data_IF_723267941922
#
_entry.id   IF_723267941922
#
_cell.length_a   1.000
_cell.length_b   1.000
_cell.length_c   1.000
_cell.angle_alpha   90.00
_cell.angle_beta   90.00
_cell.angle_gamma   90.00
#
_symmetry.space_group_name_H-M   'P 1'
#
loop_
_entity.id
_entity.type
_entity.pdbx_description
1 polymer ?
#
# COMPACT_ATOMS: atom_id res chain seq x y z
N UNK A 1 16.73 4.86 -10.54
CA UNK A 1 14.97 4.96 -11.32
C UNK A 1 15.82 3.48 -12.39
N UNK A 2 15.30 2.40 -11.65
CA UNK A 2 15.18 1.35 -12.33
C UNK A 2 14.24 0.68 -13.58
N UNK A 3 13.33 1.29 -13.75
CA UNK A 3 12.39 0.51 -14.41
C UNK A 3 12.50 0.30 -16.10
N UNK A 4 12.12 -0.55 -16.50
CA UNK A 4 12.59 -1.39 -17.93
C UNK A 4 13.63 -1.79 -18.19
N UNK A 5 14.68 -2.25 -16.80
CA UNK A 5 15.44 -3.06 -16.88
C UNK A 5 15.13 -4.80 -16.55
N UNK A 6 15.58 -5.96 -17.37
CA UNK A 6 14.75 -6.97 -17.24
C UNK A 6 15.41 -7.70 -15.75
N UNK A 7 14.93 -7.27 -14.59
CA UNK A 7 15.48 -7.23 -13.36
C UNK A 7 14.55 -8.73 -13.39
N UNK A 8 15.46 -10.01 -12.68
CA UNK A 8 14.51 -10.89 -12.68
C UNK A 8 15.04 -11.49 -11.32
N UNK A 9 14.35 -11.99 -10.07
CA UNK A 9 14.24 -13.14 -9.16
C UNK A 9 13.71 -12.33 -8.25
N UNK A 10 13.79 -12.39 -6.96
CA UNK A 10 12.89 -11.51 -5.42
C UNK A 10 14.05 -10.88 -5.29
N UNK A 11 13.69 -9.87 -5.15
CA UNK A 11 14.45 -8.59 -4.43
C UNK A 11 15.58 -9.52 -3.10
N UNK A 12 16.59 -8.80 -3.10
CA UNK A 12 17.82 -9.75 -2.32
C UNK A 12 17.29 -9.09 -1.01
N UNK A 13 17.20 -9.94 -0.04
CA UNK A 13 17.31 -10.19 1.55
C UNK A 13 18.77 -8.74 2.47
N UNK A 14 20.03 -8.61 1.42
CA UNK A 14 20.84 -7.55 1.92
C UNK A 14 20.44 -6.50 1.60
N UNK A 15 19.05 -6.08 0.57
CA UNK A 15 18.12 -4.59 0.61
C UNK A 15 18.15 -4.42 2.57
N UNK A 16 17.68 -5.26 3.33
CA UNK A 16 17.49 -4.79 4.80
C UNK A 16 18.59 -4.06 5.05
N UNK A 17 20.21 -3.70 4.55
CA UNK A 17 21.16 -2.86 5.23
C UNK A 17 20.99 -2.06 4.55
N UNK A 18 20.00 -1.50 3.51
CA UNK A 18 20.18 -0.37 3.04
C UNK A 18 19.51 0.99 3.57
N UNK A 19 19.82 1.20 5.40
CA UNK A 19 19.03 1.55 5.81
C UNK A 19 18.79 3.46 6.23
N UNK A 20 19.79 3.69 5.06
CA UNK A 20 19.75 5.25 5.56
C UNK A 20 19.18 5.44 3.37
N UNK A 21 18.56 4.63 2.94
CA UNK A 21 17.84 5.35 1.88
C UNK A 21 16.78 6.16 1.79
N UNK A 22 16.16 7.11 0.90
CA UNK A 22 15.60 8.16 1.27
C UNK A 22 14.05 7.67 0.14
N UNK A 23 15.05 7.32 -1.14
CA UNK A 23 14.61 7.30 -2.55
C UNK A 23 14.84 5.71 -3.09
N UNK A 24 13.38 4.70 -3.04
CA UNK A 24 13.67 3.45 -3.58
C UNK A 24 12.47 3.34 -4.55
N UNK A 25 13.06 3.07 -5.73
CA UNK A 25 11.83 2.77 -6.79
C UNK A 25 12.17 1.65 -7.60
N UNK A 26 11.44 0.79 -7.87
CA UNK A 26 11.82 -0.44 -8.66
C UNK A 26 10.35 -0.81 -9.31
N UNK A 27 10.75 -1.21 -10.43
CA UNK A 27 9.59 -1.32 -11.31
C UNK A 27 9.53 -2.51 -12.18
N UNK A 28 8.76 -3.48 -12.59
CA UNK A 28 8.69 -4.30 -13.73
C UNK A 28 9.40 -5.36 -13.15
N UNK A 29 9.73 -6.10 -11.91
CA UNK A 29 10.92 -7.22 -11.55
C UNK A 29 10.05 -8.40 -11.94
N UNK A 30 10.51 -9.09 -12.95
CA UNK A 30 9.99 -10.78 -13.41
C UNK A 30 10.57 -11.35 -12.76
N UNK A 31 9.86 -12.74 -12.11
CA UNK A 31 9.72 -13.85 -11.47
C UNK A 31 10.78 -13.92 -10.26
N UNK A 32 10.18 -14.44 -8.92
CA UNK A 32 10.76 -14.35 -7.73
C UNK A 32 9.50 -13.61 -6.78
N UNK A 33 9.44 -13.71 -5.81
CA UNK A 33 7.97 -13.27 -5.01
C UNK A 33 8.89 -12.72 -3.90
N UNK A 34 8.65 -11.64 -3.51
CA UNK A 34 9.30 -10.72 -2.18
C UNK A 34 8.13 -9.94 -1.13
N UNK A 35 8.63 -10.16 0.08
CA UNK A 35 7.54 -9.60 1.11
C UNK A 35 8.17 -8.31 1.52
N UNK A 36 7.57 -7.56 1.83
CA UNK A 36 7.69 -6.40 2.13
C UNK A 36 9.03 -6.13 3.69
N UNK A 37 9.04 -7.46 3.97
CA UNK A 37 9.68 -7.42 5.13
C UNK A 37 11.16 -6.75 4.97
N UNK A 38 11.67 -6.54 3.64
CA UNK A 38 13.29 -5.59 3.31
C UNK A 38 12.96 -4.38 3.79
N UNK A 39 12.00 -4.09 3.59
CA UNK A 39 12.10 -2.49 3.75
C UNK A 39 12.24 -2.02 5.65
N UNK A 40 11.99 -2.88 6.63
CA UNK A 40 11.75 -2.90 7.65
C UNK A 40 12.41 -1.75 8.56
N UNK A 41 13.66 -1.53 8.05
CA UNK A 41 14.82 -0.56 8.83
C UNK A 41 15.23 0.45 7.81
N UNK A 42 14.07 1.09 6.89
CA UNK A 42 14.40 2.10 5.94
C UNK A 42 13.54 2.84 6.27
N UNK A 43 13.91 3.85 7.88
CA UNK A 43 13.33 4.37 8.27
C UNK A 43 13.22 6.22 7.85
N UNK A 44 14.05 6.22 6.90
CA UNK A 44 14.26 7.48 6.50
C UNK A 44 13.47 7.88 4.63
N UNK A 45 13.10 6.53 4.35
CA UNK A 45 12.12 6.82 3.18
C UNK A 45 11.53 7.60 2.84
N UNK A 46 11.42 8.67 2.06
CA UNK A 46 10.47 9.47 2.13
C UNK A 46 9.80 8.99 0.65
N UNK A 47 10.51 8.14 -0.18
CA UNK A 47 9.57 7.92 -1.46
C UNK A 47 9.78 6.54 -1.91
N UNK A 48 8.74 5.75 -1.62
CA UNK A 48 8.66 3.90 -1.96
C UNK A 48 7.83 3.65 -3.24
N UNK A 49 8.29 3.59 -4.28
CA UNK A 49 7.86 2.99 -5.25
C UNK A 49 8.67 1.40 -5.57
N UNK A 50 7.29 0.23 -5.19
CA UNK A 50 7.26 -0.82 -6.24
C UNK A 50 6.42 -1.47 -7.07
N UNK A 51 6.02 -1.04 -8.18
CA UNK A 51 4.72 -0.83 -8.93
C UNK A 51 5.26 -2.53 -9.75
N UNK A 52 4.30 -3.81 -9.54
CA UNK A 52 4.72 -4.57 -10.68
C UNK A 52 6.02 -5.27 -10.22
N UNK A 53 6.39 -5.78 -9.20
CA UNK A 53 7.25 -6.37 -8.37
C UNK A 53 7.02 -7.61 -7.70
N UNK A 54 6.24 -8.33 -8.16
CA UNK A 54 5.36 -9.36 -7.58
C UNK A 54 5.06 -9.32 -5.96
N UNK A 55 5.67 -7.96 -5.52
CA UNK A 55 5.53 -8.71 -3.83
C UNK A 55 4.01 -9.33 -3.20
N UNK A 56 4.55 -9.72 -2.15
CA UNK A 56 3.60 -11.17 -2.02
C UNK A 56 3.34 -10.60 -0.40
N UNK A 57 2.37 -11.24 0.22
CA UNK A 57 2.39 -11.14 2.01
C UNK A 57 1.15 -9.78 2.41
N UNK A 58 1.31 -9.27 3.74
CA UNK A 58 0.51 -7.97 4.10
C UNK A 58 1.11 -7.16 3.91
N UNK A 59 0.89 -5.76 3.79
CA UNK A 59 1.92 -4.80 4.24
C UNK A 59 1.92 -4.84 5.97
N UNK A 60 3.31 -4.26 6.07
CA UNK A 60 3.87 -3.84 7.65
C UNK A 60 3.10 -3.11 8.34
N UNK A 61 2.76 -3.74 9.55
CA UNK A 61 1.81 -3.03 10.55
C UNK A 61 2.17 -2.33 11.40
N UNK A 62 3.55 -1.41 10.58
CA UNK A 62 4.04 -0.10 11.54
C UNK A 62 4.95 0.98 10.50
N UNK A 63 3.89 1.41 9.95
CA UNK A 63 3.84 2.53 8.75
C UNK A 63 3.92 3.73 9.06
N UNK A 64 3.74 3.84 11.10
CA UNK A 64 3.97 4.94 11.70
C UNK A 64 5.19 4.98 11.56
N UNK A 65 6.18 4.24 11.76
CA UNK A 65 7.99 4.70 12.06
C UNK A 65 8.33 5.14 10.90
N UNK A 66 7.59 5.26 9.50
CA UNK A 66 7.80 6.02 8.68
C UNK A 66 7.71 7.43 8.38
N UNK A 67 8.62 8.11 9.14
CA UNK A 67 7.59 9.39 9.41
C UNK A 67 8.28 10.42 8.48
N UNK A 68 8.87 9.94 7.41
CA UNK A 68 9.35 10.88 6.35
C UNK A 68 8.93 10.32 5.37
N UNK A 69 8.03 9.39 5.17
CA UNK A 69 7.07 8.65 3.79
C UNK A 69 6.08 9.49 3.54
N UNK A 70 6.46 9.79 2.04
CA UNK A 70 5.10 10.92 1.51
C UNK A 70 4.69 10.32 0.45
N UNK A 71 5.27 9.44 -0.23
CA UNK A 71 5.21 8.54 -1.17
C UNK A 71 5.05 7.05 -1.37
N UNK A 72 3.52 6.66 -1.57
CA UNK A 72 3.25 5.04 -1.60
C UNK A 72 2.74 4.48 -2.46
N UNK A 73 3.89 4.01 -3.85
CA UNK A 73 3.36 3.48 -4.47
C UNK A 73 3.54 1.67 -4.41
N UNK A 74 2.44 1.18 -4.01
CA UNK A 74 2.38 -0.43 -4.36
C UNK A 74 1.73 -1.25 -5.36
N UNK A 75 1.43 -0.50 -6.59
CA UNK A 75 0.20 -1.12 -7.53
C UNK A 75 1.09 -1.66 -8.19
N UNK A 76 -0.41 -3.23 -8.85
CA UNK A 76 0.18 -4.23 -9.52
C UNK A 76 1.18 -5.23 -8.67
N UNK A 77 1.18 -5.68 -7.88
CA UNK A 77 1.46 -6.37 -6.64
C UNK A 77 0.30 -7.80 -6.44
N UNK A 78 1.05 -8.68 -5.82
CA UNK A 78 0.13 -10.06 -4.81
C UNK A 78 -0.15 -9.61 -3.58
N UNK A 79 -0.21 -8.19 -3.08
CA UNK A 79 -0.51 -8.27 -1.73
C UNK A 79 -1.80 -8.62 -1.14
N UNK A 80 -2.11 -9.07 0.00
CA UNK A 80 -3.17 -10.06 0.48
C UNK A 80 -3.63 -9.21 2.05
N UNK A 81 -4.53 -9.50 2.72
CA UNK A 81 -4.88 -8.68 3.95
C UNK A 81 -5.23 -7.40 3.70
N UNK A 82 -5.51 -7.12 5.37
CA UNK A 82 -6.19 -6.14 5.70
C UNK A 82 -4.99 -4.86 6.11
N UNK A 83 -5.53 -3.49 5.25
CA UNK A 83 -4.42 -2.52 5.31
C UNK A 83 -4.43 -1.66 6.65
N UNK A 84 -3.07 -1.56 7.33
CA UNK A 84 -2.96 -1.52 8.83
C UNK A 84 -3.42 0.00 9.24
N UNK A 85 -3.64 0.32 10.09
CA UNK A 85 -4.36 1.42 10.68
C UNK A 85 -2.97 2.45 11.00
N UNK A 86 -1.72 2.28 10.88
CA UNK A 86 -0.45 2.72 10.94
C UNK A 86 -0.57 3.61 9.49
N UNK A 87 -1.32 3.29 8.70
CA UNK A 87 -0.89 3.68 6.93
C UNK A 87 -1.95 5.06 7.16
N UNK A 88 -2.54 5.08 8.15
CA UNK A 88 -4.09 6.10 8.02
C UNK A 88 -3.91 7.11 9.12
N UNK A 89 -2.94 7.09 10.00
CA UNK A 89 -2.28 7.74 10.93
C UNK A 89 -1.14 8.85 10.61
N UNK A 90 -0.72 8.01 9.59
CA UNK A 90 1.07 8.83 9.28
C UNK A 90 0.43 10.28 8.76
N UNK A 91 1.25 10.87 9.07
CA UNK A 91 1.02 12.48 9.29
C UNK A 91 2.12 13.48 7.83
N UNK A 92 2.70 11.97 7.58
CA UNK A 92 3.58 12.66 6.23
C UNK A 92 3.28 11.87 4.84
N UNK A 93 2.57 11.24 5.27
CA UNK A 93 1.74 10.31 3.66
C UNK A 93 1.03 11.23 3.02
N UNK A 94 1.18 11.46 1.46
CA UNK A 94 0.59 12.61 0.60
C UNK A 94 0.14 11.33 -0.40
N UNK A 95 0.63 10.67 -0.79
CA UNK A 95 -0.16 9.67 -2.26
C UNK A 95 0.63 8.55 -1.64
N UNK A 96 -0.73 7.57 -1.55
CA UNK A 96 -0.74 6.23 -1.72
C UNK A 96 -1.22 5.79 -2.66
N UNK A 97 -0.96 4.61 -3.30
CA UNK A 97 -1.20 3.93 -4.76
C UNK A 97 -0.81 2.06 -4.23
N UNK A 98 -2.21 1.48 -4.35
CA UNK A 98 -2.21 0.06 -3.90
C UNK A 98 -3.21 -1.09 -5.03
N UNK A 99 -4.11 0.23 -6.17
CA UNK A 99 -4.61 -0.92 -7.44
C UNK A 99 -4.05 -1.77 -7.72
N UNK A 100 -4.65 -2.74 -8.28
CA UNK A 100 -4.15 -4.30 -8.73
C UNK A 100 -3.30 -5.21 -7.79
N UNK A 101 -4.55 -5.33 -6.45
CA UNK A 101 -3.69 -6.22 -6.07
C UNK A 101 -4.48 -7.18 -5.12
N UNK A 102 -4.75 -8.30 -4.05
CA UNK A 102 -5.42 -8.71 -3.33
C UNK A 102 -5.64 -8.85 -2.17
N UNK A 103 -5.97 -7.00 -1.74
CA UNK A 103 -6.20 -6.57 -0.51
C UNK A 103 -7.66 -6.63 -0.22
N UNK A 104 -8.06 -6.50 1.23
CA UNK A 104 -9.48 -6.62 1.16
C UNK A 104 -9.38 -6.64 2.82
N UNK A 105 -10.41 -5.89 3.47
CA UNK A 105 -10.53 -5.93 4.87
C UNK A 105 -11.72 -4.55 5.25
N UNK A 106 -11.58 -3.62 6.26
CA UNK A 106 -12.61 -2.62 6.95
C UNK A 106 -11.54 -1.78 6.60
N UNK A 107 -11.56 -0.44 6.26
CA UNK A 107 -10.61 0.61 6.41
C UNK A 107 -11.15 1.40 7.86
N UNK A 108 -10.14 2.25 8.76
CA UNK A 108 -10.37 1.74 10.03
C UNK A 108 -10.80 3.63 9.84
N UNK A 109 -11.81 3.44 10.37
CA UNK A 109 -13.11 4.62 10.65
C UNK A 109 -12.15 5.51 12.58
N UNK A 110 -11.16 6.87 11.86
CA UNK A 110 -10.70 7.28 12.77
C UNK A 110 -12.42 8.37 13.01
N UNK A 111 -12.76 7.74 14.17
CA UNK A 111 -13.64 8.41 14.41
C UNK A 111 -13.18 10.15 14.63
N UNK A 112 -14.03 11.21 14.03
CA UNK A 112 -13.30 12.41 14.51
C UNK A 112 -12.32 13.18 13.88
N UNK A 113 -11.57 12.36 12.87
CA UNK A 113 -10.57 13.11 12.27
C UNK A 113 -11.43 13.33 10.59
N UNK A 114 -11.01 14.27 9.71
CA UNK A 114 -11.34 14.63 8.64
C UNK A 114 -10.68 13.47 7.99
N UNK A 115 -11.79 13.15 6.80
CA UNK A 115 -11.11 12.44 5.83
C UNK A 115 -9.72 12.69 5.09
N UNK A 116 -8.89 11.57 5.75
CA UNK A 116 -7.59 12.43 5.02
C UNK A 116 -7.32 12.35 3.77
N UNK A 117 -6.68 12.85 3.00
CA UNK A 117 -5.94 13.55 1.65
C UNK A 117 -5.90 12.00 1.21
N UNK A 118 -5.36 11.01 2.00
CA UNK A 118 -5.50 9.09 1.76
C UNK A 118 -6.86 8.77 1.61
N UNK A 119 -7.62 9.14 2.77
CA UNK A 119 -8.89 8.36 2.29
C UNK A 119 -9.90 8.68 1.63
N UNK A 120 -9.94 10.20 0.63
CA UNK A 120 -10.31 10.59 -0.54
C UNK A 120 -9.11 10.08 -2.20
N UNK A 121 -8.08 9.69 -1.71
CA UNK A 121 -7.41 9.39 -2.87
C UNK A 121 -7.65 7.75 -3.05
N UNK A 122 -7.85 7.37 -1.94
CA UNK A 122 -8.51 5.52 -2.12
C UNK A 122 -9.68 5.18 -2.60
N UNK A 123 -10.54 6.32 -2.26
CA UNK A 123 -11.77 6.36 -2.87
C UNK A 123 -11.76 6.97 -3.98
N UNK A 124 -10.90 7.38 -4.53
CA UNK A 124 -10.60 8.23 -5.88
C UNK A 124 -10.05 7.05 -6.84
N UNK A 125 -9.07 6.30 -6.58
CA UNK A 125 -8.73 5.33 -7.10
C UNK A 125 -9.53 4.71 -7.01
N UNK A 126 -10.35 3.90 -6.50
CA UNK A 126 -11.79 3.09 -6.06
C UNK A 126 -12.36 3.13 -7.16
N UNK A 127 -12.56 4.40 -7.55
CA UNK A 127 -13.82 4.76 -8.05
C UNK A 127 -13.05 5.12 -9.45
N UNK A 128 -11.64 5.47 -10.25
CA UNK A 128 -11.42 6.00 -11.19
C UNK A 128 -11.48 4.36 -11.85
N UNK A 129 -10.53 3.18 -11.08
CA UNK A 129 -10.27 2.15 -12.05
C UNK A 129 -11.56 1.00 -12.18
N UNK A 130 -12.75 0.97 -11.67
CA UNK A 130 -13.76 0.30 -12.38
C UNK A 130 -14.93 0.58 -11.64
N UNK A 131 -16.07 0.77 -12.68
CA UNK A 131 -17.38 0.92 -12.40
C UNK A 131 -17.99 -0.87 -11.73
N UNK A 132 -17.41 -1.62 -11.75
CA UNK A 132 -17.77 -2.49 -10.81
C UNK A 132 -16.70 -2.82 -10.18
N UNK A 133 -17.27 -3.70 -8.75
CA UNK A 133 -16.14 -4.66 -7.67
C UNK A 133 -15.52 -4.12 -6.51
N UNK A 134 -15.46 -2.50 -6.09
CA UNK A 134 -15.68 -2.09 -5.00
C UNK A 134 -16.91 -2.46 -4.24
N UNK A 135 -17.19 -3.26 -3.54
CA UNK A 135 -18.48 -3.39 -2.65
C UNK A 135 -17.73 -2.88 -1.45
N UNK A 136 -18.14 -1.53 -1.81
CA UNK A 136 -17.62 -0.90 -0.76
C UNK A 136 -19.39 -1.37 0.47
N UNK A 137 -19.40 -1.70 1.09
CA UNK A 137 -20.14 -2.58 1.73
C UNK A 137 -19.77 -1.75 3.23
N UNK A 138 -20.87 0.09 3.26
CA UNK A 138 -21.35 0.58 4.53
C UNK A 138 -22.16 -0.50 5.02
N UNK A 139 -21.55 -1.19 6.21
CA UNK A 139 -22.48 -1.56 7.19
C UNK A 139 -22.56 -0.14 8.40
N UNK A 140 -24.12 -0.33 8.45
CA UNK A 140 -24.34 0.44 9.98
C UNK A 140 -24.20 -0.07 11.28
N UNK A 141 -23.22 -0.29 11.75
CA UNK A 141 -22.75 -0.66 12.99
C UNK A 141 -23.46 -0.29 14.06
N UNK A 142 -24.49 -0.73 14.95
CA UNK A 142 -25.45 -0.86 15.78
C UNK A 142 -24.90 0.67 17.09
N UNK A 143 -23.92 1.21 16.67
CA UNK A 143 -22.83 2.19 17.44
C UNK A 143 -22.82 3.53 17.09
N UNK A 144 -23.86 3.06 15.83
CA UNK A 144 -23.81 4.83 14.89
C UNK A 144 -22.78 4.61 13.96
N UNK A 145 -21.99 3.91 13.62
CA UNK A 145 -20.72 4.31 13.13
C UNK A 145 -20.66 3.16 11.62
N UNK A 146 -20.28 3.75 10.64
CA UNK A 146 -20.43 3.01 9.08
C UNK A 146 -18.71 2.48 8.98
N UNK A 147 -19.22 0.83 9.08
CA UNK A 147 -17.99 0.29 8.72
C UNK A 147 -18.24 0.26 7.10
N UNK A 148 -16.44 0.64 6.32
CA UNK A 148 -16.61 0.33 4.81
C UNK A 148 -15.33 -0.45 5.05
N UNK A 149 -16.56 -1.70 4.25
CA UNK A 149 -15.07 -3.02 3.36
C UNK A 149 -14.70 -2.43 2.70
N UNK A 150 -13.31 -3.14 1.97
CA UNK A 150 -13.05 -3.00 0.59
C UNK A 150 -12.56 -4.53 0.01
N UNK A 151 -12.55 -4.33 -1.17
CA UNK A 151 -11.35 -5.15 -1.80
C UNK A 151 -10.76 -4.70 -2.94
N UNK A 152 -9.71 -4.77 -2.96
CA UNK A 152 -9.22 -4.11 -4.03
C UNK A 152 -8.17 -5.09 -4.90
N UNK A 153 -9.42 -5.60 -5.80
CA UNK A 153 -8.84 -6.76 -6.54
C UNK A 153 -9.13 -6.00 -8.24
N UNK A 154 -7.64 -6.50 -9.26
CA UNK A 154 -8.02 -7.03 -10.12
C UNK A 154 -6.75 -7.69 -10.92
N UNK A 155 -7.35 -8.98 -11.25
CA UNK A 155 -7.27 -9.54 -12.52
C UNK A 155 -7.85 -9.58 -13.60
N UNK A 156 -7.82 -9.35 -14.51
CA UNK A 156 -8.18 -9.67 -16.24
C UNK A 156 -7.02 -10.08 -16.68
#
# INVERSE_FOLDING_TARGET
LLYGNNFQGPIPPSFLNLSNLIDLRLGDITDGSSALTFIQNMKYLRILVLRNCKISGTILHNFDEYRSLTFLDLSFNNLTGQLPQSLFVSNSLKYLFLGNNSLSGSLPMAKGQTLTNLWKQLYYQAKIFYAEFIHVHCQKCSCGTHRISFVILERR
#
